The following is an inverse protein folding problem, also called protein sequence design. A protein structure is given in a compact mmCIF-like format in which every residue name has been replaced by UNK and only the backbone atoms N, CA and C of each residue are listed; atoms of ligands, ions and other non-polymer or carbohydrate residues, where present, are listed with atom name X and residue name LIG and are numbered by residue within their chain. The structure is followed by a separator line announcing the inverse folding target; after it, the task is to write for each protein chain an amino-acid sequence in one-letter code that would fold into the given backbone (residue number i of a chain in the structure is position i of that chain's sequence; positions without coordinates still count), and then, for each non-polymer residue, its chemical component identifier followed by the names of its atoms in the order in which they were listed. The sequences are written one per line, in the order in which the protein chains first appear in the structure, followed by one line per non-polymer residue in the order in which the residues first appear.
data_IF_963966231931
#
_entry.id   IF_963966231931
#
_cell.length_a   1.000
_cell.length_b   1.000
_cell.length_c   1.000
_cell.angle_alpha   90.00
_cell.angle_beta   90.00
_cell.angle_gamma   90.00
#
_symmetry.space_group_name_H-M   'P 1'
#
loop_
_entity.id
_entity.type
_entity.pdbx_description
1 polymer ?
#
# COMPACT_ATOMS: atom_id res chain seq x y z
N UNK A 1 5.75 7.65 -9.12
CA UNK A 1 6.92 7.56 -10.02
C UNK A 1 6.35 6.57 -11.39
N UNK A 2 7.33 7.58 -12.04
CA UNK A 2 6.95 7.14 -13.63
C UNK A 2 7.85 6.35 -13.52
N UNK A 3 8.16 5.53 -15.26
CA UNK A 3 8.86 4.24 -15.70
C UNK A 3 10.25 4.90 -15.42
N UNK A 4 10.89 5.99 -16.28
CA UNK A 4 12.44 6.05 -15.88
C UNK A 4 12.88 6.59 -15.01
N UNK A 5 12.37 7.27 -14.07
CA UNK A 5 12.00 7.54 -12.32
C UNK A 5 12.75 6.39 -11.48
N UNK A 6 11.74 5.03 -11.53
CA UNK A 6 11.68 3.96 -11.25
C UNK A 6 13.23 3.57 -11.80
N UNK A 7 13.37 3.26 -12.91
CA UNK A 7 14.74 2.87 -13.77
C UNK A 7 16.04 3.64 -12.65
N UNK A 8 16.19 5.13 -12.71
CA UNK A 8 16.83 5.58 -12.25
C UNK A 8 16.99 5.73 -10.66
N UNK A 9 15.79 5.45 -9.75
CA UNK A 9 16.08 4.64 -8.63
C UNK A 9 16.81 3.71 -8.26
N UNK A 10 16.13 2.49 -8.98
CA UNK A 10 16.89 1.73 -9.12
C UNK A 10 18.12 1.36 -9.04
N UNK A 11 18.55 1.91 -10.27
CA UNK A 11 20.48 1.94 -10.55
C UNK A 11 21.06 2.68 -9.24
N UNK A 12 20.42 3.94 -8.92
CA UNK A 12 21.20 4.50 -7.92
C UNK A 12 21.10 3.93 -6.46
N UNK A 13 20.29 3.14 -5.98
CA UNK A 13 19.81 2.91 -4.75
C UNK A 13 20.98 1.52 -5.13
N UNK A 14 21.24 0.86 -6.18
CA UNK A 14 22.20 -0.64 -6.52
C UNK A 14 23.79 0.17 -6.15
N UNK A 15 23.72 1.26 -6.50
CA UNK A 15 25.30 2.31 -6.25
C UNK A 15 25.64 2.65 -4.84
N UNK A 16 24.33 2.43 -4.05
CA UNK A 16 24.79 2.89 -2.49
C UNK A 16 24.00 4.24 -2.48
N UNK A 17 22.93 4.40 -3.21
CA UNK A 17 22.74 6.12 -2.86
C UNK A 17 21.34 5.78 -1.98
N UNK A 18 21.67 6.16 -0.60
CA UNK A 18 20.35 5.93 0.43
C UNK A 18 19.50 7.11 0.08
N UNK A 19 19.37 7.66 -0.47
CA UNK A 19 18.35 8.95 -0.93
C UNK A 19 17.29 8.09 -1.59
N UNK A 20 18.19 7.81 -3.00
CA UNK A 20 17.41 6.50 -4.20
C UNK A 20 16.89 5.51 -3.14
N UNK A 21 17.40 4.72 -2.23
CA UNK A 21 16.98 3.64 -1.61
C UNK A 21 15.56 3.97 -1.01
N UNK A 22 15.53 5.26 -0.05
CA UNK A 22 14.63 5.44 0.49
C UNK A 22 13.23 5.65 -0.22
N UNK A 23 13.58 6.31 -1.15
CA UNK A 23 12.61 7.04 -2.20
C UNK A 23 11.65 5.27 -2.67
N UNK A 24 12.56 4.69 -3.24
CA UNK A 24 12.21 3.21 -3.61
C UNK A 24 11.85 2.06 -2.90
N UNK A 25 11.86 2.45 -1.43
CA UNK A 25 11.03 1.87 -0.55
C UNK A 25 10.12 2.28 -0.16
N UNK A 26 9.73 3.69 -0.12
CA UNK A 26 8.60 4.20 0.35
C UNK A 26 7.67 4.00 -0.83
N UNK A 27 7.73 4.08 -2.00
CA UNK A 27 7.24 3.61 -3.24
C UNK A 27 6.60 1.90 -3.03
N UNK A 28 7.87 1.26 -3.29
CA UNK A 28 7.40 -0.57 -2.68
C UNK A 28 7.07 -0.36 -1.72
N UNK A 29 6.69 0.08 -0.57
CA UNK A 29 5.65 0.12 0.62
C UNK A 29 4.31 -0.06 0.07
N UNK A 30 3.64 0.91 -0.59
CA UNK A 30 2.50 0.94 -1.02
C UNK A 30 1.91 -0.36 -1.78
N UNK A 31 2.96 -0.85 -2.56
CA UNK A 31 2.79 -2.15 -3.74
C UNK A 31 2.54 -3.25 -2.23
N UNK A 32 3.66 -3.33 -1.95
CA UNK A 32 3.89 -4.87 -1.10
C UNK A 32 2.78 -4.98 0.09
N UNK A 33 1.99 -3.54 0.42
CA UNK A 33 1.34 -3.66 1.73
C UNK A 33 0.18 -3.91 1.26
N UNK A 34 -0.57 -3.69 0.09
CA UNK A 34 -1.34 -3.49 -1.00
C UNK A 34 -1.44 -5.53 -0.93
N UNK A 35 -0.39 -5.49 -1.65
CA UNK A 35 0.05 -7.17 -2.12
C UNK A 35 -0.48 -8.37 -1.03
N UNK A 36 0.21 -7.83 0.61
CA UNK A 36 0.36 -8.63 1.41
C UNK A 36 -1.54 -8.55 1.69
N UNK A 37 -2.20 -7.90 2.13
CA UNK A 37 -3.36 -7.36 1.85
C UNK A 37 -3.91 -8.45 1.36
N UNK A 38 -3.91 -8.61 0.63
CA UNK A 38 -4.93 -9.68 -0.45
C UNK A 38 -4.10 -11.20 -0.44
N UNK A 39 -3.01 -10.96 0.03
CA UNK A 39 -2.75 -12.52 -0.02
C UNK A 39 -2.83 -13.17 1.83
N UNK A 40 -2.71 -12.85 2.59
CA UNK A 40 -3.20 -12.83 4.06
C UNK A 40 -4.18 -12.57 4.88
N UNK A 41 -4.34 -13.30 5.57
CA UNK A 41 -5.73 -13.62 6.18
C UNK A 41 -6.31 -12.57 7.22
N UNK A 42 -4.39 -11.89 8.05
CA UNK A 42 -5.09 -11.20 8.98
C UNK A 42 -4.40 -9.39 8.65
N UNK A 43 -5.11 -8.60 8.56
CA UNK A 43 -4.02 -6.79 8.75
C UNK A 43 -2.70 -6.96 9.67
N UNK A 44 -2.57 -7.47 10.24
CA UNK A 44 -1.48 -7.35 11.48
C UNK A 44 -0.21 -8.45 10.68
N UNK A 45 -0.62 -9.59 10.41
CA UNK A 45 -0.04 -10.71 9.22
C UNK A 45 0.67 -9.41 8.22
N UNK A 46 -0.50 -9.17 7.32
CA UNK A 46 0.29 -7.90 6.34
C UNK A 46 1.24 -7.04 6.70
N UNK A 47 1.40 -6.55 7.81
CA UNK A 47 1.79 -5.04 8.54
C UNK A 47 3.29 -6.21 8.80
N UNK A 48 3.59 -7.41 9.16
CA UNK A 48 4.96 -7.45 9.53
C UNK A 48 5.20 -7.95 7.77
N UNK A 49 4.36 -8.79 7.46
CA UNK A 49 5.68 -9.01 5.84
C UNK A 49 5.56 -8.56 5.01
N UNK A 50 4.47 -6.97 5.03
CA UNK A 50 5.37 -5.98 4.23
C UNK A 50 6.59 -5.08 5.31
N UNK A 51 7.05 -5.26 6.19
CA UNK A 51 8.17 -5.34 6.79
C UNK A 51 9.56 -5.81 6.57
N UNK A 52 8.99 -7.27 6.22
CA UNK A 52 9.86 -8.40 6.19
C UNK A 52 10.68 -8.37 4.74
N UNK A 53 9.23 -8.26 3.76
CA UNK A 53 9.77 -7.83 2.40
C UNK A 53 10.50 -6.73 1.97
N UNK A 54 10.47 -5.55 2.64
CA UNK A 54 10.87 -4.48 2.27
C UNK A 54 12.29 -4.67 2.60
N UNK A 55 13.19 -5.01 3.97
CA UNK A 55 14.53 -6.00 4.24
C UNK A 55 14.78 -6.63 3.42
N UNK A 56 13.77 -7.46 2.63
CA UNK A 56 14.51 -8.31 1.62
C UNK A 56 14.93 -7.45 0.43
N UNK A 57 13.99 -6.73 0.03
CA UNK A 57 14.26 -5.87 -1.19
C UNK A 57 15.66 -5.28 -1.20
N UNK A 58 15.90 -4.82 0.44
CA UNK A 58 17.21 -3.69 0.44
C UNK A 58 18.44 -4.91 0.02
N UNK A 59 18.50 -6.16 1.04
CA UNK A 59 19.13 -7.34 0.84
C UNK A 59 19.38 -8.06 -0.33
N UNK A 60 18.23 -7.99 -0.80
CA UNK A 60 18.16 -8.73 -2.40
C UNK A 60 18.52 -7.83 -3.98
N UNK A 61 18.63 -6.47 -3.54
CA UNK A 61 18.06 -5.45 -4.34
C UNK A 61 19.39 -5.43 -6.22
N UNK A 62 20.36 -6.01 -5.47
CA UNK A 62 21.93 -6.39 -6.33
C UNK A 62 21.45 -7.79 -7.45
N UNK A 63 20.18 -8.62 -6.73
CA UNK A 63 20.60 -9.64 -7.73
C UNK A 63 18.69 -9.43 -8.83
N UNK A 64 18.73 -7.87 -8.70
CA UNK A 64 17.69 -7.60 -9.99
C UNK A 64 18.82 -7.07 -10.99
N UNK A 65 18.75 -8.09 -11.82
CA UNK A 65 19.78 -8.14 -13.26
C UNK A 65 19.08 -6.74 -13.66
N UNK A 66 17.90 -6.41 -14.35
CA UNK A 66 17.55 -5.41 -15.24
C UNK A 66 16.50 -4.78 -14.12
N UNK A 67 16.98 -3.52 -14.33
CA UNK A 67 15.38 -2.05 -13.07
C UNK A 67 14.27 -2.40 -13.72
N UNK A 68 13.75 -2.61 -15.22
CA UNK A 68 12.95 -2.52 -16.05
C UNK A 68 11.90 -3.69 -14.98
N UNK A 69 12.24 -4.57 -14.72
CA UNK A 69 11.79 -5.68 -14.22
C UNK A 69 11.31 -5.71 -12.59
N UNK A 70 11.69 -4.60 -11.87
CA UNK A 70 11.59 -4.20 -10.57
C UNK A 70 10.01 -4.74 -10.23
N UNK A 71 8.66 -4.21 -10.87
CA UNK A 71 7.66 -4.64 -10.68
C UNK A 71 7.62 -5.94 -10.57
N UNK A 72 7.69 -6.67 -11.90
CA UNK A 72 7.93 -8.06 -11.72
C UNK A 72 8.37 -8.87 -10.54
N UNK A 73 9.73 -8.60 -10.24
CA UNK A 73 10.62 -8.93 -9.10
C UNK A 73 9.97 -8.95 -8.03
N UNK A 74 9.76 -7.39 -7.68
CA UNK A 74 8.77 -7.38 -6.02
C UNK A 74 7.88 -7.76 -5.91
N UNK A 75 6.77 -8.46 -7.21
CA UNK A 75 5.61 -9.14 -6.52
C UNK A 75 5.82 -10.76 -6.59
N UNK A 76 6.99 -11.26 -7.43
CA UNK A 76 7.31 -12.31 -6.90
C UNK A 76 7.96 -12.79 -5.36
N UNK A 77 9.02 -11.83 -5.10
CA UNK A 77 9.51 -11.93 -4.01
C UNK A 77 8.01 -11.97 -3.00
N UNK A 78 7.34 -10.69 -2.78
CA UNK A 78 6.21 -10.58 -1.81
C UNK A 78 5.36 -12.36 -2.07
N UNK A 79 4.61 -12.30 -3.45
CA UNK A 79 4.11 -13.86 -3.22
C UNK A 79 4.74 -14.82 -2.57
N UNK A 80 5.94 -15.07 -2.86
CA UNK A 80 6.39 -16.78 -2.36
C UNK A 80 6.42 -16.28 -0.69
N UNK A 81 6.77 -14.68 -0.03
CA UNK A 81 7.02 -14.79 1.15
C UNK A 81 6.20 -15.09 1.89
N UNK A 82 4.67 -14.56 1.37
CA UNK A 82 3.49 -14.29 1.33
C UNK A 82 3.01 -16.24 1.93
N UNK A 83 3.21 -16.98 0.33
CA UNK A 83 2.03 -18.08 1.03
C UNK A 83 3.08 -19.08 1.44
N UNK A 84 4.72 -18.92 2.19
CA UNK A 84 5.31 -19.68 2.84
C UNK A 84 4.62 -19.57 4.33
N UNK A 85 3.79 -18.62 4.91
CA UNK A 85 3.58 -18.41 6.12
C UNK A 85 1.92 -18.34 5.89
N UNK A 86 1.29 -18.59 4.87
CA UNK A 86 -0.20 -18.10 4.94
C UNK A 86 -1.09 -19.46 5.04
N UNK A 87 -0.47 -21.22 4.89
CA UNK A 87 -0.52 -22.12 5.52
C UNK A 87 -0.38 -21.83 6.39
N UNK A 88 0.34 -22.13 7.92
CA UNK A 88 0.78 -21.63 9.06
C UNK A 88 -0.48 -20.78 10.05
N UNK A 89 -0.47 -19.41 9.15
CA UNK A 89 -1.55 -18.59 9.54
C UNK A 89 -3.06 -19.08 10.09
N UNK A 90 -3.14 -19.95 8.39
CA UNK A 90 -4.64 -20.60 8.27
C UNK A 90 -4.95 -21.84 9.55
N UNK A 91 -4.17 -22.17 9.53
CA UNK A 91 -4.05 -23.43 10.55
C UNK A 91 -3.70 -23.13 12.24
N UNK A 92 -3.29 -22.04 12.09
CA UNK A 92 -3.55 -21.36 13.87
C UNK A 92 -4.88 -20.93 14.14
N UNK A 93 -6.34 -20.98 13.26
CA UNK A 93 -6.92 -20.25 13.37
C UNK A 93 -7.19 -18.65 13.10
N UNK A 94 -5.99 -18.05 12.35
CA UNK A 94 -5.89 -16.91 11.89
C UNK A 94 -6.98 -16.78 10.58
N UNK A 95 -7.95 -16.69 10.35
CA UNK A 95 -9.12 -16.35 9.55
C UNK A 95 -9.20 -15.35 9.13
N UNK A 96 -9.35 -14.55 8.17
CA UNK A 96 -9.64 -13.05 7.60
C UNK A 96 -10.68 -12.79 8.27
N UNK A 97 -10.74 -11.55 8.44
CA UNK A 97 -12.65 -10.84 8.58
C UNK A 97 -13.61 -11.20 7.34
N UNK A 98 -14.70 -11.91 7.77
CA UNK A 98 -15.62 -11.81 6.80
C UNK A 98 -16.01 -10.38 6.34
N UNK A 99 -15.54 -10.12 5.00
CA UNK A 99 -16.13 -9.35 4.16
C UNK A 99 -17.51 -9.08 4.22
N UNK A 100 -18.02 -8.64 5.31
CA UNK A 100 -19.14 -7.96 4.81
C UNK A 100 -19.32 -7.51 3.37
N UNK A 101 -21.26 -7.78 2.65
CA UNK A 101 -21.16 -7.44 1.50
C UNK A 101 -21.20 -6.03 1.40
N UNK A 102 -20.16 -5.42 0.75
CA UNK A 102 -20.19 -4.24 0.34
C UNK A 102 -21.14 -3.57 -0.70
N UNK A 103 -22.31 -2.80 -0.31
CA UNK A 103 -23.59 -2.42 -1.32
C UNK A 103 -22.41 -1.59 -1.86
N UNK A 104 -22.21 -2.12 -3.06
CA UNK A 104 -21.78 -0.58 -4.25
C UNK A 104 -23.17 -0.01 -4.75
N UNK A 105 -22.29 1.72 -4.48
CA UNK A 105 -23.13 2.67 -5.58
C UNK A 105 -21.86 3.09 -6.46
N UNK A 106 -22.18 3.53 -7.54
CA UNK A 106 -21.17 4.04 -8.68
C UNK A 106 -20.99 5.79 -8.36
N UNK A 107 -20.13 6.25 -8.06
CA UNK A 107 -19.87 7.41 -7.93
C UNK A 107 -20.72 8.37 -9.20
N UNK A 108 -20.23 7.93 -10.42
CA UNK A 108 -20.62 8.00 -11.88
C UNK A 108 -21.39 7.36 -12.78
N UNK A 109 -21.60 7.13 -13.75
CA UNK A 109 -21.68 6.62 -14.89
C UNK A 109 -20.75 5.94 -16.03
N UNK A 110 -19.99 6.81 -15.71
CA UNK A 110 -18.48 7.23 -16.78
C UNK A 110 -17.68 6.80 -15.16
N UNK A 111 -16.57 6.09 -15.31
CA UNK A 111 -15.47 5.36 -14.73
C UNK A 111 -13.99 5.74 -15.24
N UNK A 112 -13.35 6.63 -14.55
CA UNK A 112 -12.11 6.87 -14.75
C UNK A 112 -11.31 5.51 -14.26
N UNK A 113 -9.88 5.63 -14.88
CA UNK A 113 -9.07 4.39 -14.67
C UNK A 113 -8.77 3.86 -13.24
N UNK A 114 -8.77 5.07 -12.42
CA UNK A 114 -8.74 4.37 -10.86
C UNK A 114 -10.01 3.61 -10.25
N UNK A 115 -11.25 4.40 -10.84
CA UNK A 115 -12.47 3.74 -10.14
C UNK A 115 -12.52 2.67 -10.96
N UNK A 116 -12.64 2.47 -12.29
CA UNK A 116 -12.77 1.31 -12.71
C UNK A 116 -11.92 0.14 -12.54
N UNK A 117 -10.53 0.32 -11.77
CA UNK A 117 -9.54 -0.98 -11.26
C UNK A 117 -10.17 -0.82 -9.95
N UNK A 118 -10.62 0.12 -9.28
CA UNK A 118 -11.82 -0.39 -7.70
C UNK A 118 -13.17 -1.17 -8.00
N UNK A 119 -13.69 -1.29 -9.23
CA UNK A 119 -14.81 -2.04 -9.18
C UNK A 119 -14.23 -3.08 -9.58
N UNK A 120 -13.06 -3.04 -10.47
CA UNK A 120 -12.44 -4.77 -10.55
C UNK A 120 -12.29 -5.73 -9.40
N UNK A 121 -11.56 -4.69 -8.33
CA UNK A 121 -11.08 -5.30 -7.39
C UNK A 121 -11.91 -5.81 -6.68
N UNK A 122 -13.33 -4.75 -6.40
CA UNK A 122 -14.30 -5.19 -5.43
C UNK A 122 -14.80 -6.41 -5.76
N UNK A 123 -15.02 -6.72 -7.53
CA UNK A 123 -15.43 -8.00 -7.90
C UNK A 123 -14.58 -9.21 -7.88
N UNK A 124 -13.49 -8.64 -7.55
CA UNK A 124 -12.55 -10.15 -7.50
C UNK A 124 -12.67 -10.26 -5.77
N UNK A 125 -12.77 -9.70 -5.14
CA UNK A 125 -12.91 -9.69 -3.57
C UNK A 125 -14.31 -10.63 -2.84
N UNK A 126 -15.05 -10.55 -4.15
CA UNK A 126 -16.54 -11.67 -3.87
C UNK A 126 -16.65 -13.24 -4.37
N UNK A 127 -15.38 -13.12 -4.95
CA UNK A 127 -15.12 -14.55 -5.72
C UNK A 127 -15.15 -15.31 -4.27
N UNK A 128 -14.59 -16.58 -4.69
CA UNK A 128 -14.26 -17.71 -3.84
C UNK A 128 -13.22 -17.45 -3.61
N UNK A 129 -12.90 -18.37 -2.78
CA UNK A 129 -10.89 -17.63 -1.98
C UNK A 129 -10.00 -18.24 -2.57
N UNK A 130 -10.00 -19.99 -3.22
CA UNK A 130 -9.32 -20.18 -4.36
C UNK A 130 -9.17 -19.93 -5.32
N UNK A 131 -10.25 -19.23 -5.73
CA UNK A 131 -10.13 -18.17 -7.37
C UNK A 131 -9.49 -16.90 -7.04
N UNK A 132 -9.96 -16.31 -6.26
CA UNK A 132 -9.07 -14.96 -5.82
C UNK A 132 -8.14 -15.23 -5.09
N UNK A 133 -7.13 -16.00 -4.87
CA UNK A 133 -6.16 -16.48 -4.31
C UNK A 133 -5.03 -16.77 -5.49
N UNK A 134 -5.71 -17.39 -6.63
CA UNK A 134 -5.30 -18.00 -7.86
C UNK A 134 -4.63 -16.66 -8.56
N UNK A 135 -6.09 -16.05 -8.99
CA UNK A 135 -6.22 -14.40 -9.74
C UNK A 135 -5.21 -13.40 -9.09
N UNK A 136 -5.12 -13.36 -7.50
CA UNK A 136 -3.86 -12.52 -7.11
C UNK A 136 -2.51 -12.69 -7.47
N UNK A 137 -2.40 -13.96 -6.94
CA UNK A 137 -0.95 -14.49 -7.58
C UNK A 137 -0.61 -14.01 -9.17
N UNK A 138 -1.37 -14.76 -9.83
CA UNK A 138 -1.35 -14.46 -11.19
C UNK A 138 -1.14 -12.97 -11.65
N UNK A 139 -2.05 -12.10 -10.72
CA UNK A 139 -2.04 -10.94 -11.50
C UNK A 139 -1.10 -9.77 -10.75
N UNK A 140 -0.55 -9.70 -9.22
CA UNK A 140 -0.34 -8.85 -8.55
C UNK A 140 1.52 -9.98 -8.72
N UNK A 141 1.12 -11.04 -8.05
CA UNK A 141 2.67 -11.81 -8.08
C UNK A 141 3.31 -11.95 -9.24
N UNK A 142 2.95 -11.67 -10.56
CA UNK A 142 3.26 -12.23 -12.00
C UNK A 142 3.68 -13.18 -12.18
N UNK A 143 3.06 -14.79 -11.47
CA UNK A 143 3.57 -15.72 -11.29
C UNK A 143 2.66 -16.36 -12.31
N UNK A 144 3.47 -17.79 -13.27
CA UNK A 144 2.84 -18.46 -14.15
C UNK A 144 1.87 -19.58 -13.22
N UNK A 145 0.78 -20.45 -13.98
CA UNK A 145 0.07 -21.31 -13.27
C UNK A 145 0.51 -22.20 -12.67
N UNK A 146 1.73 -22.96 -13.52
CA UNK A 146 2.51 -23.56 -12.88
C UNK A 146 3.22 -23.31 -11.21
N UNK A 147 3.94 -22.27 -11.50
CA UNK A 147 4.69 -21.89 -10.17
C UNK A 147 3.44 -21.45 -8.94
N UNK A 148 2.59 -20.70 -9.38
CA UNK A 148 1.55 -20.69 -8.28
C UNK A 148 0.96 -22.31 -7.79
N UNK A 149 0.90 -23.23 -8.74
CA UNK A 149 0.47 -24.78 -8.55
C UNK A 149 1.63 -25.35 -7.28
N UNK A 150 2.96 -24.62 -7.30
CA UNK A 150 4.10 -25.44 -6.99
C UNK A 150 4.13 -24.87 -5.44
N UNK A 151 3.48 -23.13 -5.35
CA UNK A 151 3.23 -22.94 -3.85
C UNK A 151 2.39 -23.34 -3.06
N UNK A 152 1.12 -23.42 -4.06
CA UNK A 152 -0.05 -24.07 -3.15
C UNK A 152 -0.68 -25.33 -3.32
N UNK A 153 0.59 -26.40 -3.87
CA UNK A 153 0.16 -27.46 -4.00
C UNK A 153 -0.92 -28.00 -4.65
N UNK A 154 -1.75 -26.89 -5.70
CA UNK A 154 -2.72 -27.49 -6.60
C UNK A 154 -2.12 -27.38 -7.82
N UNK A 155 -3.09 -28.67 -8.49
CA UNK A 155 -2.32 -28.84 -10.10
C UNK A 155 -2.48 -27.57 -11.01
N UNK A 156 -1.40 -27.49 -11.88
CA UNK A 156 -1.15 -26.39 -12.74
C UNK A 156 -2.89 -26.04 -13.39
N UNK A 157 -3.11 -27.18 -14.14
CA UNK A 157 -4.28 -27.43 -14.74
C UNK A 157 -6.01 -26.48 -14.14
N UNK A 158 -5.80 -26.91 -12.80
CA UNK A 158 -7.02 -26.55 -11.98
C UNK A 158 -6.40 -24.85 -11.78
N UNK A 159 -5.37 -24.42 -11.11
CA UNK A 159 -4.99 -22.90 -10.91
C UNK A 159 -5.23 -22.60 -12.50
N UNK A 160 -4.83 -22.82 -13.47
CA UNK A 160 -5.28 -22.27 -14.99
C UNK A 160 -6.98 -22.05 -14.89
N UNK A 161 -8.12 -23.16 -14.33
CA UNK A 161 -8.98 -23.23 -14.50
C UNK A 161 -9.58 -21.70 -13.96
N UNK A 162 -8.92 -21.95 -12.51
CA UNK A 162 -9.42 -21.57 -11.52
C UNK A 162 -9.03 -19.56 -11.98
N UNK A 163 -8.00 -18.96 -12.72
CA UNK A 163 -7.78 -17.99 -13.02
C UNK A 163 -8.83 -17.55 -14.42
N UNK A 164 -8.78 -18.49 -14.95
CA UNK A 164 -9.90 -18.54 -15.80
C UNK A 164 -11.31 -17.88 -15.90
N UNK A 165 -12.43 -18.49 -14.96
CA UNK A 165 -12.88 -18.78 -14.06
C UNK A 165 -13.42 -17.47 -13.27
N UNK A 166 -12.68 -16.87 -12.72
CA UNK A 166 -12.79 -15.80 -11.81
C UNK A 166 -12.41 -14.74 -12.94
N UNK A 167 -11.31 -14.17 -14.32
CA UNK A 167 -11.83 -13.89 -14.99
C UNK A 167 -12.65 -13.51 -15.44
N UNK A 168 -12.98 -14.54 -15.99
CA UNK A 168 -14.64 -14.55 -16.82
C UNK A 168 -16.02 -13.92 -15.69
N UNK A 169 -15.84 -14.81 -14.43
CA UNK A 169 -16.84 -14.14 -13.57
C UNK A 169 -17.11 -12.65 -13.85
N UNK A 170 -15.78 -12.00 -13.43
CA UNK A 170 -15.41 -10.05 -12.76
C UNK A 170 -15.66 -9.57 -14.10
N UNK A 171 -15.26 -9.87 -15.34
CA UNK A 171 -15.73 -9.32 -16.98
C UNK A 171 -16.68 -9.60 -17.43
N UNK A 172 -17.57 -10.70 -17.05
CA UNK A 172 -18.79 -10.98 -17.12
C UNK A 172 -19.99 -10.06 -16.23
N UNK A 173 -19.55 -9.84 -14.95
CA UNK A 173 -20.16 -8.77 -14.31
C UNK A 173 -20.32 -7.43 -14.50
N UNK A 174 -19.09 -6.84 -14.92
CA UNK A 174 -18.24 -5.73 -15.33
C UNK A 174 -19.16 -5.49 -16.61
N UNK A 175 -19.37 -6.01 -17.52
CA UNK A 175 -19.95 -6.64 -18.96
C UNK A 175 -21.78 -5.79 -18.37
N UNK A 176 -22.46 -7.07 -17.43
CA UNK A 176 -24.14 -6.69 -16.97
C UNK A 176 -23.78 -4.96 -16.36
N UNK A 177 -22.98 -4.40 -15.62
CA UNK A 177 -22.85 -2.75 -15.32
C UNK A 177 -22.90 -2.24 -17.06
N UNK A 178 -21.94 -2.42 -17.83
CA UNK A 178 -22.25 -1.85 -18.81
C UNK A 178 -23.59 -1.51 -19.50
N UNK A 179 -23.89 -2.85 -19.52
CA UNK A 179 -25.20 -2.95 -20.12
C UNK A 179 -26.57 -1.96 -19.56
N UNK A 180 -26.21 -1.89 -18.15
CA UNK A 180 -26.90 -0.80 -17.11
C UNK A 180 -26.34 0.94 -17.72
N UNK A 181 -25.73 0.85 -18.71
CA UNK A 181 -25.32 2.72 -18.75
C UNK A 181 -23.85 2.94 -18.16
N UNK A 182 -23.42 1.94 -16.87
CA UNK A 182 -22.08 2.07 -16.80
C UNK A 182 -20.81 2.31 -17.57
N UNK A 183 -20.40 3.25 -18.00
CA UNK A 183 -18.89 3.45 -18.96
C UNK A 183 -17.59 3.05 -17.86
N UNK A 184 -17.05 1.86 -18.42
CA UNK A 184 -15.99 1.46 -17.79
C UNK A 184 -14.70 2.07 -18.63
N UNK A 185 -13.52 2.45 -18.36
CA UNK A 185 -12.43 3.05 -19.00
C UNK A 185 -11.69 1.45 -19.20
N UNK A 186 -11.85 1.55 -20.72
CA UNK A 186 -10.90 0.71 -21.65
C UNK A 186 -9.29 -0.02 -21.10
N UNK A 187 -9.42 -1.20 -20.00
CA UNK A 187 -8.32 -1.72 -20.09
C UNK A 187 -8.25 -3.23 -20.81
N UNK A 188 -6.71 -3.29 -21.07
CA UNK A 188 -6.62 -4.46 -21.54
C UNK A 188 -6.51 -5.84 -21.24
N UNK A 189 -6.40 -5.89 -19.77
CA UNK A 189 -7.53 -7.09 -19.59
C UNK A 189 -7.41 -6.65 -17.48
N UNK A 190 -8.15 -7.96 -16.84
CA UNK A 190 -8.41 -7.46 -15.37
C UNK A 190 -6.85 -7.60 -14.22
N UNK A 191 -5.94 -8.69 -15.45
CA UNK A 191 -4.60 -8.24 -14.19
C UNK A 191 -4.02 -6.92 -14.57
N UNK A 192 -4.19 -6.23 -15.60
CA UNK A 192 -3.68 -4.81 -15.79
C UNK A 192 -4.15 -3.84 -15.12
N UNK A 193 -6.24 -3.86 -14.81
CA UNK A 193 -7.16 -3.62 -13.82
C UNK A 193 -6.48 -3.44 -12.08
N UNK A 194 -5.89 -4.91 -11.97
CA UNK A 194 -5.69 -4.67 -10.52
C UNK A 194 -4.48 -4.38 -10.43
N UNK A 195 -3.44 -4.48 -11.43
CA UNK A 195 -1.69 -3.75 -11.29
C UNK A 195 -2.10 -2.29 -10.73
N UNK A 196 -3.19 -1.79 -11.35
CA UNK A 196 -3.53 -0.40 -11.72
C UNK A 196 -3.78 -0.11 -10.31
N UNK A 197 -4.74 -0.51 -10.00
CA UNK A 197 -5.25 -0.45 -8.39
C UNK A 197 -3.92 -0.58 -7.63
N UNK A 198 -3.07 -1.70 -7.74
CA UNK A 198 -1.66 -1.85 -7.08
C UNK A 198 -0.83 -0.57 -6.39
N UNK A 199 -0.65 -0.01 -8.15
CA UNK A 199 0.06 1.53 -8.07
C UNK A 199 -0.26 2.21 -7.42
N UNK A 200 -1.78 1.99 -7.38
CA UNK A 200 -2.53 3.77 -6.94
C UNK A 200 -2.92 3.57 -5.16
N UNK A 201 -2.04 2.62 -4.51
CA UNK A 201 -2.39 2.13 -3.35
C UNK A 201 -1.09 2.84 -2.59
N UNK A 202 -1.38 4.20 -1.94
CA UNK A 202 -0.76 5.23 -1.44
C UNK A 202 -0.19 4.46 -0.33
N UNK A 203 0.74 4.46 0.23
CA UNK A 203 1.79 4.45 1.38
C UNK A 203 1.57 5.07 2.61
N UNK A 204 1.49 4.20 3.74
CA UNK A 204 0.62 5.09 4.56
C UNK A 204 1.15 5.65 5.46
N UNK A 205 1.04 6.86 6.09
CA UNK A 205 2.08 7.34 7.27
C UNK A 205 3.14 6.65 7.91
N UNK A 206 2.65 5.67 8.53
CA UNK A 206 3.18 4.77 9.24
C UNK A 206 4.90 3.98 8.69
N UNK A 207 4.53 4.21 6.94
CA UNK A 207 5.01 3.71 6.18
C UNK A 207 6.80 4.09 6.09
N UNK A 208 7.01 5.73 6.71
CA UNK A 208 7.72 5.91 6.68
C UNK A 208 9.01 5.65 7.76
N UNK A 209 8.44 5.47 9.19
CA UNK A 209 8.93 5.07 10.27
C UNK A 209 9.96 3.34 10.03
N UNK A 210 8.84 2.85 9.37
CA UNK A 210 9.20 1.00 8.92
C UNK A 210 10.45 1.72 8.02
N UNK A 211 10.19 2.23 7.03
CA UNK A 211 11.51 2.33 6.48
C UNK A 211 12.68 3.15 6.63
N UNK A 212 12.78 4.01 7.77
CA UNK A 212 13.89 4.59 8.19
C UNK A 212 14.37 3.35 9.42
N UNK A 213 13.48 2.52 9.97
CA UNK A 213 14.01 1.49 10.49
C UNK A 213 15.04 0.74 9.41
N UNK A 214 14.55 0.35 8.66
CA UNK A 214 15.25 -0.69 7.44
C UNK A 214 16.64 -0.36 6.79
N UNK A 215 16.51 1.00 6.42
CA UNK A 215 17.82 2.01 5.90
C UNK A 215 19.25 1.67 6.80
N UNK A 216 20.09 0.99 6.13
CA UNK A 216 21.29 1.20 6.45
C UNK A 216 21.96 2.40 7.29
N UNK A 217 21.70 1.66 8.59
CA UNK A 217 22.74 3.10 9.39
C UNK A 217 23.47 3.71 8.36
N UNK A 218 24.39 5.10 8.92
CA UNK A 218 25.14 5.34 8.26
C UNK A 218 26.33 5.07 9.39
N UNK A 219 26.87 4.25 9.42
CA UNK A 219 28.31 4.06 10.52
C UNK A 219 28.58 5.09 9.90
N UNK A 220 28.82 6.20 10.76
CA UNK A 220 29.81 7.60 11.02
C UNK A 220 31.42 6.70 10.69
N UNK A 221 31.89 7.18 9.63
CA UNK A 221 33.36 7.41 9.09
C UNK A 221 33.91 8.33 10.66
N UNK A 222 34.58 7.22 11.36
CA UNK A 222 35.19 7.98 12.53
C UNK A 222 36.12 9.26 11.87
N UNK A 223 36.05 9.88 12.05
CA UNK A 223 36.48 11.30 11.77
C UNK A 223 37.96 10.99 11.06
N UNK A 224 38.49 11.18 9.93
CA UNK A 224 40.24 11.16 9.64
C UNK A 224 40.70 11.79 11.03
N UNK A 225 41.38 10.76 11.72
CA UNK A 225 42.70 10.96 13.32
C UNK A 225 43.54 11.94 12.37
N UNK A 226 43.69 13.54 13.01
CA UNK A 226 44.48 14.42 12.63
C UNK A 226 45.71 13.27 13.02
N UNK A 227 46.25 13.80 12.03
CA UNK A 227 48.03 13.56 11.95
C UNK A 227 48.43 13.86 13.68
N UNK A 228 49.14 12.89 14.22
CA UNK A 228 49.69 12.90 15.37
C UNK A 228 51.08 12.73 15.19
N UNK A 229 51.70 14.35 14.99
CA UNK A 229 52.82 15.08 15.42
C UNK A 229 53.14 14.89 16.45
N UNK A 230 54.11 13.59 16.17
CA UNK A 230 55.36 13.53 17.24
C UNK A 230 55.65 14.49 18.30
N UNK A 231 55.78 14.31 19.43
CA UNK A 231 56.92 14.39 20.34
C UNK A 231 57.12 16.54 20.95
N UNK A 232 56.57 16.33 21.92
CA UNK A 232 56.71 16.92 22.84
C UNK A 232 56.33 16.96 24.45
N UNK A 233 57.31 17.34 25.42
CA UNK A 233 57.70 16.75 27.04
C UNK A 233 56.27 17.40 28.10
N UNK A 234 55.96 16.38 28.97
CA UNK A 234 54.90 16.99 29.48
C UNK A 234 55.25 18.38 30.53
N UNK A 235 54.84 19.32 30.51
CA UNK A 235 54.66 20.69 31.12
C UNK A 235 53.67 20.53 32.32
N UNK A 236 53.91 20.90 33.67
CA UNK A 236 52.89 20.40 34.82
C UNK A 236 51.42 21.52 34.47
N UNK A 237 50.19 20.56 34.75
CA UNK A 237 48.94 21.52 34.94
C UNK A 237 48.76 22.64 36.05
N UNK A 238 48.38 23.44 35.06
CA UNK A 238 47.65 24.65 35.49
C UNK A 238 46.04 24.59 35.71
N UNK A 239 45.37 24.84 36.79
CA UNK A 239 44.15 24.46 36.65
C UNK A 239 43.51 25.83 35.59
N UNK A 240 43.03 24.83 34.96
CA UNK A 240 42.50 25.34 33.65
C UNK A 240 40.70 25.50 34.18
N UNK A 241 40.25 27.15 34.15
CA UNK A 241 38.81 27.12 34.64
C UNK A 241 38.05 26.49 33.63
N UNK A 242 36.58 25.81 34.02
CA UNK A 242 35.89 25.14 33.22
C UNK A 242 35.05 26.20 32.45
N UNK A 243 34.72 26.24 31.24
CA UNK A 243 33.80 27.12 30.50
C UNK A 243 32.43 26.98 31.00
N UNK A 244 31.62 27.44 31.83
CA UNK A 244 30.49 27.27 31.83
C UNK A 244 29.66 27.24 30.47
N UNK A 245 28.53 26.44 30.57
CA UNK A 245 27.70 26.13 29.31
C UNK A 245 26.88 27.54 28.81
N UNK A 246 26.68 28.11 28.18
CA UNK A 246 26.24 29.41 26.86
C UNK A 246 24.67 28.96 27.17
N UNK A 247 24.04 29.43 28.35
CA UNK A 247 22.62 30.15 28.18
C UNK A 247 21.73 29.40 27.12
N UNK A 248 20.73 28.11 27.76
CA UNK A 248 19.98 28.29 27.15
C UNK A 248 18.52 28.98 26.83
N UNK A 249 18.77 30.43 27.48
CA UNK A 249 17.70 31.38 27.32
C UNK A 249 17.57 31.84 26.20
N UNK A 250 18.64 31.56 24.78
CA UNK A 250 18.38 31.61 23.68
C UNK A 250 17.18 31.08 22.43
N UNK A 251 17.09 29.60 23.31
CA UNK A 251 16.70 28.31 22.52
C UNK A 251 14.97 28.53 22.95
N UNK A 252 14.74 28.77 24.32
CA UNK A 252 13.46 28.83 24.68
C UNK A 252 12.40 30.06 23.76
N UNK A 253 13.40 31.34 23.81
CA UNK A 253 12.53 31.93 22.68
C UNK A 253 12.61 31.83 21.56
N UNK A 254 13.05 31.17 21.19
CA UNK A 254 12.43 31.69 19.54
C UNK A 254 12.18 29.75 19.22
N UNK A 255 11.66 28.74 20.12
CA UNK A 255 10.89 28.23 20.74
C UNK A 255 9.07 28.58 20.58
N UNK A 256 9.97 29.74 21.83
CA UNK A 256 8.07 30.38 21.98
C UNK A 256 7.59 31.43 21.17
N UNK A 257 7.96 31.84 19.74
CA UNK A 257 7.82 32.95 18.55
C UNK A 257 7.08 32.03 17.69
N UNK A 258 7.90 30.23 17.66
CA UNK A 258 7.54 29.27 16.66
C UNK A 258 5.99 29.10 17.09
N UNK A 259 6.30 29.20 18.51
CA UNK A 259 4.78 28.28 18.96
C UNK A 259 4.05 29.41 18.53
N UNK A 260 3.90 30.48 18.62
CA UNK A 260 2.67 31.88 18.93
C UNK A 260 2.32 31.83 17.36
N UNK A 261 3.62 31.37 16.35
CA UNK A 261 3.09 31.56 14.95
C UNK A 261 2.04 30.88 14.69
N UNK A 262 2.33 29.52 15.08
CA UNK A 262 1.77 28.29 14.32
C UNK A 262 0.57 28.27 15.26
N UNK A 263 0.00 28.95 16.17
CA UNK A 263 -1.69 29.32 17.26
C UNK A 263 -2.08 29.96 16.20
N UNK A 264 -1.52 30.95 15.53
CA UNK A 264 -2.29 32.32 14.80
C UNK A 264 -2.38 31.73 13.35
N UNK A 265 -1.60 30.91 13.07
CA UNK A 265 -2.01 30.46 11.80
C UNK A 265 -2.94 29.11 11.69
N UNK A 266 -3.33 28.91 12.90
CA UNK A 266 -4.48 27.57 13.14
C UNK A 266 -5.34 28.65 13.39
N UNK A 267 -5.66 29.56 14.52
CA UNK A 267 -6.91 30.35 14.18
C UNK A 267 -7.21 31.57 12.97
N UNK A 268 -7.00 31.23 12.18
CA UNK A 268 -6.85 31.64 10.84
C UNK A 268 -7.51 30.51 10.25
N UNK A 269 -6.85 29.51 10.36
CA UNK A 269 -7.54 28.64 9.09
C UNK A 269 -8.96 27.60 9.89
N UNK A 270 -8.76 27.81 10.93
CA UNK A 270 -10.45 27.81 11.77
C UNK A 270 -11.21 28.30 11.20
N UNK A 271 -11.23 29.40 11.61
CA UNK A 271 -11.66 30.97 11.27
C UNK A 271 -12.54 31.04 9.38
N UNK A 272 -11.29 30.60 8.87
CA UNK A 272 -11.22 30.46 7.55
C UNK A 272 -12.66 29.06 7.21
N UNK A 273 -12.54 27.94 7.70
CA UNK A 273 -13.24 26.75 8.05
C UNK A 273 -14.54 27.24 8.10
N UNK A 274 -14.88 27.61 9.52
CA UNK A 274 -15.62 28.02 9.82
C UNK A 274 -17.00 28.60 9.34
N UNK A 275 -16.10 29.91 8.54
CA UNK A 275 -16.86 30.35 7.51
C UNK A 275 -17.19 30.06 6.22
N UNK A 276 -16.53 29.02 5.84
CA UNK A 276 -16.80 27.68 4.95
C UNK A 276 -17.79 27.11 4.66
N UNK A 277 -18.13 26.71 5.97
CA UNK A 277 -19.56 25.83 6.72
C UNK A 277 -20.59 26.64 6.86
N UNK A 278 -20.54 27.88 7.46
CA UNK A 278 -21.51 28.39 7.37
C UNK A 278 -22.21 28.80 5.89
N UNK A 279 -21.41 28.71 5.18
CA UNK A 279 -22.11 29.13 3.46
C UNK A 279 -22.47 27.56 2.85
N UNK A 280 -22.08 26.28 3.10
CA UNK A 280 -23.27 25.58 2.89
C UNK A 280 -24.07 24.92 4.08
N UNK A 281 -24.92 26.06 4.13
CA UNK A 281 -26.00 25.79 4.32
C UNK A 281 -27.08 24.40 3.21
N UNK A 282 -27.10 23.02 3.72
CA UNK A 282 -27.82 22.00 2.42
C UNK A 282 -29.10 22.65 2.72
N UNK A 283 -29.46 22.65 1.20
CA UNK A 283 -30.59 23.18 0.83
C UNK A 283 -32.09 22.13 1.29
N UNK A 284 -32.92 22.87 2.05
CA UNK A 284 -33.70 22.13 2.31
C UNK A 284 -34.50 20.84 1.54
N UNK A 285 -34.25 19.13 1.66
CA UNK A 285 -34.69 18.27 1.36
C UNK A 285 -36.26 18.65 0.70
N UNK A 286 -36.06 18.93 -0.64
CA UNK A 286 -37.74 18.46 -0.90
C UNK A 286 -37.90 17.03 -1.49
N UNK A 287 -39.39 16.73 -0.41
CA UNK A 287 -39.17 15.02 -0.69
C UNK A 287 -39.61 14.88 -2.51
N UNK A 288 -38.92 13.85 -2.69
CA UNK A 288 -39.21 13.30 -4.45
C UNK A 288 -40.38 12.29 -4.98
N UNK A 289 -41.16 13.04 -5.46
CA UNK A 289 -41.95 12.65 -5.98
C UNK A 289 -42.27 10.66 -6.49
N UNK A 290 -42.34 9.99 -6.21
CA UNK A 290 -42.42 9.01 -6.85
C UNK A 290 -41.93 7.44 -5.56
N UNK A 291 -42.62 7.14 -4.98
CA UNK A 291 -42.41 5.92 -3.92
C UNK A 291 -43.07 4.34 -5.06
N UNK A 292 -42.45 4.27 -5.69
CA UNK A 292 -42.81 2.55 -6.41
C UNK A 292 -43.04 2.02 -5.07
N UNK A 293 -43.74 1.51 -5.16
CA UNK A 293 -44.01 0.59 -4.05
C UNK A 293 -43.94 -0.92 -4.89
N UNK A 294 -43.00 -1.69 -4.44
CA UNK A 294 -42.46 -3.48 -4.78
C UNK A 294 -43.35 -3.80 -4.02
N UNK A 295 -44.44 -4.47 -4.76
CA UNK A 295 -45.78 -5.61 -4.43
C UNK A 295 -44.25 -6.68 -4.86
N UNK A 296 -44.07 -6.92 -3.46
CA UNK A 296 -43.73 -8.46 -3.46
C UNK A 296 -44.82 -9.32 -3.75
N UNK A 297 -44.39 -10.06 -4.57
CA UNK A 297 -45.13 -11.81 -5.07
C UNK A 297 -45.83 -12.58 -3.80
N UNK A 298 -46.90 -12.40 -3.63
CA UNK A 298 -47.47 -12.94 -2.30
C UNK A 298 -47.00 -14.89 -2.55
N UNK A 299 -46.63 -15.27 -1.47
CA UNK A 299 -45.86 -16.84 -1.42
C UNK A 299 -46.96 -17.59 -1.54
N UNK A 300 -47.52 -18.36 -2.60
CA UNK A 300 -48.43 -19.27 -2.58
C UNK A 300 -48.99 -20.64 -1.18
N UNK A 301 -49.89 -20.47 -1.03
CA UNK A 301 -50.50 -21.00 0.42
C UNK A 301 -50.47 -22.60 -0.23
N UNK A 302 -50.19 -23.73 0.19
CA UNK A 302 -50.65 -24.85 0.30
C UNK A 302 -49.72 -26.30 0.26
N UNK A 303 -49.13 -27.08 0.93
CA UNK A 303 -49.52 -27.46 1.15
C UNK A 303 -49.39 -28.52 2.47
N UNK A 304 -50.42 -28.84 3.08
CA UNK A 304 -51.23 -29.94 3.95
C UNK A 304 -49.93 -31.29 3.25
N UNK A 305 -49.14 -31.97 4.08
CA UNK A 305 -49.53 -33.59 4.12
C UNK A 305 -48.09 -33.92 4.62
#
# INVERSE_FOLDING_TARGET
MNKEALIFCVQAAKKGDRQALEQLLLFAYGIVDYQCRKLLPTAQAADKMTAIVLKAVVSKLDSLENPEDFFSWLGKLTSVRCMRIRATLLENGQTGDSTEPVSFSFPSMELNKAETAKVAEMLTDMLDTDQKLSLYLFSLGTLTPKAIGQLTGVPEETVQAQIQSAQQAVLGQMKRYAQQGVTFTQANSLPALLRTRMLLNPAPEKAQLVVYSILPQQTRRPAPEAPRNGGARPRNPQPQQVPQPKSEKGLIRTLAIIAGILAVVLVISLTVLFTKLKKAQPAAWAPLPGQVQLLLPEAPQGYIL
#
